data_IF_632254609786
#
_entry.id   IF_632254609786
#
_cell.length_a   1.000
_cell.length_b   1.000
_cell.length_c   1.000
_cell.angle_alpha   90.00
_cell.angle_beta   90.00
_cell.angle_gamma   90.00
#
_symmetry.space_group_name_H-M   'P 1'
#
loop_
_entity.id
_entity.type
_entity.pdbx_description
1 polymer ?
#
# COMPACT_ATOMS: atom_id res chain seq x y z
N UNK A 1 -0.44 10.72 11.99
CA UNK A 1 -0.06 9.53 11.16
C UNK A 1 0.08 8.67 11.78
N UNK A 2 -0.56 7.26 10.71
CA UNK A 2 -0.44 6.39 11.42
C UNK A 2 0.29 5.38 10.86
N UNK A 3 1.44 4.70 11.64
CA UNK A 3 2.49 3.64 11.28
C UNK A 3 2.49 2.25 11.20
N UNK A 4 2.76 1.62 10.54
CA UNK A 4 2.44 0.51 10.38
C UNK A 4 3.83 -0.59 10.12
N UNK A 5 3.93 -1.93 10.24
CA UNK A 5 5.12 -2.26 10.56
C UNK A 5 5.58 -2.61 9.51
N UNK A 6 6.87 -3.48 9.27
CA UNK A 6 7.29 -3.72 7.94
C UNK A 6 6.19 -5.06 7.03
N UNK A 7 6.37 -5.66 8.32
CA UNK A 7 5.35 -6.77 8.19
C UNK A 7 3.71 -6.79 7.92
N UNK A 8 3.50 -5.54 8.49
CA UNK A 8 1.79 -5.46 8.47
C UNK A 8 1.56 -5.33 6.79
N UNK A 9 0.48 -6.15 6.84
CA UNK A 9 -0.18 -5.94 5.61
C UNK A 9 -1.44 -4.94 5.09
N UNK A 10 -1.61 -4.30 4.39
CA UNK A 10 -2.53 -3.50 4.28
C UNK A 10 -3.11 -3.15 3.03
N UNK A 11 -4.25 -2.80 2.87
CA UNK A 11 -4.71 -2.77 1.56
C UNK A 11 -4.40 -1.83 0.56
N UNK A 12 -4.23 -1.56 -0.46
CA UNK A 12 -4.09 -0.90 -1.24
C UNK A 12 -4.67 -0.39 -2.47
N UNK A 13 -4.56 0.49 -3.02
CA UNK A 13 -5.61 0.87 -4.16
C UNK A 13 -4.31 1.36 -5.02
N UNK A 14 -4.85 0.38 -6.30
CA UNK A 14 -3.54 0.77 -7.35
C UNK A 14 -3.94 2.11 -8.17
N UNK A 15 -3.00 2.51 -8.97
CA UNK A 15 -3.71 3.85 -10.03
C UNK A 15 -4.43 3.57 -10.99
N UNK A 16 -4.59 2.17 -11.30
CA UNK A 16 -5.59 1.80 -12.13
C UNK A 16 -7.19 1.60 -11.52
N UNK A 17 -7.04 1.87 -10.12
CA UNK A 17 -8.09 1.92 -9.78
C UNK A 17 -8.61 0.29 -9.28
N UNK A 18 -7.87 -0.64 -9.62
CA UNK A 18 -7.96 -1.71 -8.56
C UNK A 18 -7.00 -1.99 -7.10
N UNK A 19 -7.52 -2.81 -6.14
CA UNK A 19 -7.21 -2.83 -4.82
C UNK A 19 -6.42 -4.27 -4.60
N UNK A 20 -5.65 -4.16 -3.63
CA UNK A 20 -4.97 -5.42 -3.66
C UNK A 20 -4.47 -5.85 -2.20
N UNK A 21 -4.08 -6.52 -1.71
CA UNK A 21 -3.32 -6.51 -0.36
C UNK A 21 -2.00 -7.17 -0.27
N UNK A 22 -1.42 -6.39 0.99
CA UNK A 22 0.21 -6.46 0.27
C UNK A 22 0.60 -6.15 1.88
N UNK A 23 1.83 -6.72 1.85
CA UNK A 23 2.53 -6.06 2.66
C UNK A 23 3.51 -4.23 2.89
N UNK A 24 3.54 -3.69 3.84
CA UNK A 24 3.47 -2.56 3.71
C UNK A 24 4.35 -2.20 3.06
N UNK A 25 5.70 -3.12 3.12
CA UNK A 25 7.21 -2.15 2.56
C UNK A 25 7.19 -2.82 1.10
N UNK A 26 6.07 -3.44 0.16
CA UNK A 26 6.23 -3.40 -1.20
C UNK A 26 5.07 -2.14 -1.17
N UNK A 27 4.20 -2.27 -0.78
CA UNK A 27 2.95 -0.99 -0.65
C UNK A 27 4.04 0.57 -0.96
N UNK A 28 4.45 0.96 -0.29
CA UNK A 28 5.80 1.83 -0.19
C UNK A 28 6.12 2.21 -1.68
N UNK A 29 6.72 1.67 -2.11
CA UNK A 29 7.07 1.33 -3.69
C UNK A 29 5.69 1.88 -4.11
N UNK A 30 4.50 1.30 -4.25
CA UNK A 30 3.47 1.26 -5.08
C UNK A 30 3.23 2.67 -4.92
N UNK A 31 3.29 3.19 -3.73
CA UNK A 31 2.78 5.07 -3.06
C UNK A 31 3.43 5.36 -4.05
N UNK A 32 4.44 5.12 -3.93
CA UNK A 32 5.48 6.31 -4.84
C UNK A 32 5.01 6.31 -6.19
N UNK A 33 4.35 5.88 -6.88
CA UNK A 33 3.74 4.94 -8.17
C UNK A 33 2.23 5.71 -8.27
N UNK A 34 2.04 6.40 -7.41
CA UNK A 34 0.46 6.69 -7.13
C UNK A 34 -0.54 5.89 -6.19
N UNK A 35 -0.02 4.97 -6.19
CA UNK A 35 -1.06 3.75 -5.16
C UNK A 35 -1.36 4.76 -3.62
N UNK A 36 -2.59 3.73 -3.42
CA UNK A 36 -3.18 5.02 -2.12
C UNK A 36 -3.08 3.61 -1.22
N UNK A 37 -3.06 3.60 0.26
CA UNK A 37 -3.23 2.86 1.23
C UNK A 37 -4.59 3.40 1.95
N UNK A 38 -5.50 2.27 1.58
CA UNK A 38 -6.98 2.79 2.15
C UNK A 38 -7.52 2.34 3.60
#
# INVERSE_FOLDING_TARGET
GRKYGRNERVMVKLSDGSTEFMKYKKAETLIKQGAEIL
#
